data_IF_632064773839
#
_entry.id   IF_632064773839
#
_cell.length_a   1.000
_cell.length_b   1.000
_cell.length_c   1.000
_cell.angle_alpha   90.00
_cell.angle_beta   90.00
_cell.angle_gamma   90.00
#
_symmetry.space_group_name_H-M   'P 1'
#
loop_
_entity.id
_entity.type
_entity.pdbx_description
1 polymer ?
#
# COMPACT_ATOMS: atom_id res chain seq x y z
N UNK A 1 -12.93 11.88 9.53
CA UNK A 1 -12.09 13.09 10.17
C UNK A 1 -11.97 12.47 11.76
N UNK A 2 -11.12 11.69 12.12
CA UNK A 2 -10.67 10.85 13.42
C UNK A 2 -10.41 11.47 14.69
N UNK A 3 -10.53 12.36 14.64
CA UNK A 3 -10.57 13.56 15.85
C UNK A 3 -11.38 13.91 16.31
N UNK A 4 -11.95 14.76 18.19
CA UNK A 4 -12.68 15.34 18.04
C UNK A 4 -12.79 16.79 17.68
N UNK A 5 -13.62 17.42 17.51
CA UNK A 5 -14.45 18.77 16.94
C UNK A 5 -13.09 19.67 17.59
N UNK A 6 -12.54 19.28 19.04
CA UNK A 6 -11.46 20.17 19.59
C UNK A 6 -10.24 19.30 19.12
N UNK A 7 -9.50 18.66 18.43
CA UNK A 7 -8.32 17.92 18.18
C UNK A 7 -7.87 17.68 19.36
N UNK A 8 -8.31 17.34 20.57
CA UNK A 8 -7.43 17.32 22.18
C UNK A 8 -7.11 15.79 22.54
N UNK A 9 -8.33 14.58 21.74
CA UNK A 9 -7.85 13.63 22.20
C UNK A 9 -7.37 12.44 20.97
N UNK A 10 -6.29 13.03 19.98
CA UNK A 10 -5.53 12.04 18.82
C UNK A 10 -4.64 11.33 19.65
N UNK A 11 -4.23 10.83 20.87
CA UNK A 11 -3.65 9.59 21.46
C UNK A 11 -4.79 8.34 21.96
N UNK A 12 -6.12 8.71 22.03
CA UNK A 12 -7.43 7.67 22.03
C UNK A 12 -7.63 6.96 20.82
N UNK A 13 -7.45 7.75 19.99
CA UNK A 13 -8.27 7.17 18.54
C UNK A 13 -7.20 6.16 17.11
N UNK A 14 -5.92 6.42 17.61
CA UNK A 14 -4.77 5.24 16.57
C UNK A 14 -5.29 4.08 17.06
N UNK A 15 -5.92 3.06 17.65
CA UNK A 15 -6.21 2.04 17.27
C UNK A 15 -7.81 2.05 16.25
N UNK A 16 -8.23 2.99 16.33
CA UNK A 16 -9.73 3.25 15.27
C UNK A 16 -8.91 3.72 13.86
N UNK A 17 -8.00 4.67 14.19
CA UNK A 17 -7.49 4.82 12.50
C UNK A 17 -6.66 4.11 11.80
N UNK A 18 -6.02 3.31 12.95
CA UNK A 18 -5.14 2.19 12.20
C UNK A 18 -6.07 0.84 11.56
N UNK A 19 -7.33 0.55 12.49
CA UNK A 19 -8.14 -0.18 12.01
C UNK A 19 -9.05 0.45 10.45
N UNK A 20 -9.53 1.75 10.96
CA UNK A 20 -10.34 2.12 9.48
C UNK A 20 -9.25 2.24 8.79
N UNK A 21 -8.07 2.86 8.59
CA UNK A 21 -7.06 2.48 7.61
C UNK A 21 -6.80 1.07 7.03
N UNK A 22 -6.50 0.16 7.67
CA UNK A 22 -6.68 -1.14 7.29
C UNK A 22 -7.39 -1.55 6.60
N UNK A 23 -8.33 -0.87 6.84
CA UNK A 23 -10.07 -1.87 6.37
C UNK A 23 -10.06 -0.71 5.26
N UNK A 24 -9.84 0.26 4.68
CA UNK A 24 -9.78 0.69 3.60
C UNK A 24 -9.11 0.44 2.25
N UNK A 25 -10.54 0.74 0.92
CA UNK A 25 -9.53 0.02 -0.14
C UNK A 25 -8.31 0.83 -0.39
N UNK A 26 -7.38 0.24 -0.79
CA UNK A 26 -6.01 1.14 -1.40
C UNK A 26 -6.10 1.53 -2.86
N UNK A 27 -6.11 2.48 -3.78
CA UNK A 27 -6.02 3.31 -5.15
C UNK A 27 -5.05 2.26 -5.72
N UNK A 28 -4.02 1.64 -5.35
CA UNK A 28 -3.04 1.20 -6.15
C UNK A 28 -3.39 -0.51 -6.15
N UNK A 29 -4.07 -0.83 -5.32
CA UNK A 29 -4.43 -2.71 -4.65
C UNK A 29 -6.28 -2.59 -4.92
N UNK A 30 -7.00 -1.76 -4.96
CA UNK A 30 -8.24 -1.91 -4.84
C UNK A 30 -8.90 -2.64 -3.92
N UNK A 31 -8.34 -3.19 -2.66
CA UNK A 31 -8.16 -3.96 -2.11
C UNK A 31 -7.40 -3.31 -0.88
N UNK A 32 -8.21 -3.64 0.74
CA UNK A 32 -7.87 -3.26 1.67
C UNK A 32 -6.52 -4.09 2.18
N UNK A 33 -5.69 -3.47 2.83
CA UNK A 33 -4.63 -3.97 3.53
C UNK A 33 -4.81 -5.63 4.53
N UNK A 34 -6.30 -5.59 5.37
CA UNK A 34 -6.78 -6.81 5.61
C UNK A 34 -7.20 -7.59 4.81
N UNK A 35 -7.90 -7.82 3.78
CA UNK A 35 -8.05 -8.22 2.63
C UNK A 35 -7.03 -9.06 2.52
N UNK A 36 -6.08 -8.18 1.86
CA UNK A 36 -4.19 -8.75 1.55
C UNK A 36 -3.79 -9.81 1.77
N UNK A 37 -4.42 -9.34 3.39
CA UNK A 37 -3.37 -10.47 4.63
C UNK A 37 -4.37 -11.70 4.48
N UNK A 38 -5.32 -11.11 4.94
CA UNK A 38 -6.34 -12.48 5.78
C UNK A 38 -7.17 -13.06 4.47
N UNK A 39 -7.22 -12.43 3.22
CA UNK A 39 -8.74 -12.76 2.65
C UNK A 39 -10.06 -12.15 2.49
N UNK A 40 -10.10 -11.21 3.72
CA UNK A 40 -11.38 -10.97 4.56
C UNK A 40 -11.08 -9.75 5.23
N UNK A 41 -12.11 -8.80 4.47
CA UNK A 41 -12.29 -7.91 5.83
C UNK A 41 -12.87 -7.79 6.92
N UNK A 42 -12.96 -7.54 8.50
CA UNK A 42 -13.05 -7.13 9.59
C UNK A 42 -14.22 -6.41 9.49
N UNK A 43 -15.46 -7.21 9.63
CA UNK A 43 -16.72 -6.36 9.80
C UNK A 43 -16.97 -5.78 11.48
N UNK A 44 -17.56 -4.62 11.17
CA UNK A 44 -17.85 -4.10 12.14
C UNK A 44 -19.20 -4.70 13.01
N UNK A 45 -19.28 -5.65 13.21
CA UNK A 45 -20.36 -6.79 13.99
C UNK A 45 -20.15 -6.88 15.05
N UNK A 46 -20.85 -6.88 15.91
CA UNK A 46 -20.44 -7.64 17.41
C UNK A 46 -20.93 -8.89 17.77
N UNK A 47 -21.44 -9.58 16.80
CA UNK A 47 -21.56 -10.65 16.67
C UNK A 47 -21.68 -11.64 15.86
N UNK A 48 -21.30 -12.85 15.54
CA UNK A 48 -21.32 -13.60 14.06
C UNK A 48 -19.74 -13.79 14.08
N UNK A 49 -18.82 -14.57 15.10
CA UNK A 49 -17.87 -16.04 14.70
C UNK A 49 -18.98 -17.08 14.10
N UNK A 50 -19.36 -17.31 12.53
CA UNK A 50 -19.21 -18.51 12.14
C UNK A 50 -18.16 -19.04 11.66
N UNK A 51 -17.22 -19.64 12.38
CA UNK A 51 -16.54 -20.65 12.14
C UNK A 51 -17.16 -21.89 11.52
N UNK A 52 -16.91 -21.83 9.87
CA UNK A 52 -16.51 -23.21 9.46
C UNK A 52 -16.07 -23.10 7.62
N UNK A 53 -15.45 -22.43 8.00
CA UNK A 53 -14.26 -22.81 6.28
C UNK A 53 -13.39 -23.44 6.34
N UNK A 54 -12.89 -24.78 6.17
CA UNK A 54 -11.92 -25.01 6.23
C UNK A 54 -10.86 -24.40 6.02
N UNK A 55 -9.97 -24.84 6.87
CA UNK A 55 -8.24 -24.11 6.71
C UNK A 55 -7.44 -23.92 5.33
N UNK A 56 -7.85 -25.06 4.81
CA UNK A 56 -7.04 -25.36 3.37
C UNK A 56 -8.11 -24.46 2.30
N UNK A 57 -8.91 -23.87 2.04
CA UNK A 57 -9.94 -23.19 1.19
C UNK A 57 -9.57 -21.83 1.40
N UNK A 58 -9.78 -21.41 2.80
CA UNK A 58 -9.03 -20.23 3.37
C UNK A 58 -7.58 -20.00 2.64
N UNK A 59 -7.01 -20.49 2.60
CA UNK A 59 -5.06 -20.54 2.11
C UNK A 59 -4.93 -20.33 0.78
N UNK A 60 -5.95 -21.19 0.06
CA UNK A 60 -5.68 -20.85 -1.23
C UNK A 60 -6.56 -19.32 -1.74
N UNK A 61 -7.58 -19.08 -1.41
CA UNK A 61 -7.90 -17.72 -1.22
C UNK A 61 -7.35 -16.29 -0.64
N UNK A 62 -6.11 -16.80 0.03
CA UNK A 62 -5.16 -15.49 0.43
C UNK A 62 -4.29 -15.71 -0.17
N UNK A 63 -3.23 -16.76 -0.94
CA UNK A 63 -2.96 -17.07 -1.87
C UNK A 63 -3.43 -16.05 -3.35
N UNK A 64 -4.19 -16.55 -3.74
CA UNK A 64 -4.93 -15.62 -5.14
C UNK A 64 -4.92 -14.34 -4.97
N UNK A 65 -5.52 -13.84 -3.98
CA UNK A 65 -5.84 -12.48 -3.43
C UNK A 65 -4.26 -11.81 -3.41
N UNK A 66 -3.46 -12.27 -2.66
CA UNK A 66 -1.68 -11.85 -2.57
C UNK A 66 -1.26 -12.03 -4.38
N UNK A 67 -1.54 -12.65 -5.18
CA UNK A 67 -0.96 -12.92 -6.30
C UNK A 67 -1.61 -11.79 -7.45
N UNK A 68 -3.05 -11.74 -7.29
CA UNK A 68 -3.49 -10.62 -7.83
C UNK A 68 -2.65 -8.80 -7.17
N UNK A 69 -2.75 -8.81 -6.16
CA UNK A 69 -2.20 -7.80 -5.37
C UNK A 69 -1.05 -7.68 -5.58
N UNK A 70 -0.14 -8.33 -6.02
CA UNK A 70 1.21 -8.23 -6.55
C UNK A 70 1.14 -7.58 -8.06
N UNK A 71 0.04 -8.29 -9.08
CA UNK A 71 0.00 -8.29 -10.69
C UNK A 71 -0.23 -6.50 -10.72
N UNK A 72 -0.88 -6.02 -9.29
CA UNK A 72 -1.46 -4.28 -9.44
C UNK A 72 -0.62 -3.54 -9.38
N UNK A 73 0.01 -3.89 -8.56
CA UNK A 73 1.44 -3.35 -7.71
C UNK A 73 2.31 -2.97 -9.06
N UNK A 74 2.49 -4.25 -9.85
CA UNK A 74 3.40 -4.28 -10.62
C UNK A 74 2.94 -3.65 -11.91
N UNK A 75 1.63 -3.38 -12.40
CA UNK A 75 1.23 -2.70 -13.35
C UNK A 75 1.30 -1.32 -12.53
N UNK A 76 1.12 -0.64 -11.74
CA UNK A 76 1.19 0.63 -11.16
C UNK A 76 2.66 1.42 -11.19
N UNK A 77 3.05 0.19 -10.78
CA UNK A 77 4.83 0.31 -10.92
C UNK A 77 5.00 0.77 -12.19
N UNK A 78 4.82 -0.03 -13.60
CA UNK A 78 5.28 -0.12 -14.50
C UNK A 78 4.46 1.57 -15.47
N UNK A 79 3.06 1.65 -14.92
CA UNK A 79 2.26 3.16 -15.42
C UNK A 79 3.37 4.12 -14.91
N UNK A 80 3.78 4.67 -13.81
CA UNK A 80 4.73 5.40 -12.94
C UNK A 80 5.91 5.40 -13.56
N UNK A 81 6.67 4.45 -13.90
CA UNK A 81 7.74 4.54 -14.95
C UNK A 81 7.65 4.76 -16.04
N UNK A 82 6.79 4.66 -17.08
CA UNK A 82 6.31 5.08 -18.17
C UNK A 82 5.84 6.42 -17.74
N UNK A 83 5.28 7.17 -16.99
CA UNK A 83 5.11 8.42 -16.97
C UNK A 83 6.16 9.10 -16.46
N UNK A 84 7.04 8.75 -16.01
CA UNK A 84 8.57 9.64 -15.40
C UNK A 84 8.91 9.06 -17.03
N UNK A 85 9.60 8.47 -17.52
CA UNK A 85 10.33 8.34 -18.46
C UNK A 85 9.77 8.83 -20.08
N UNK A 86 8.44 9.79 -19.70
CA UNK A 86 8.14 10.51 -20.85
C UNK A 86 9.01 11.48 -20.72
N UNK A 87 9.36 12.42 -19.18
CA UNK A 87 9.67 13.51 -18.62
C UNK A 87 11.73 13.27 -18.67
N UNK A 88 11.78 12.69 -18.64
CA UNK A 88 13.17 11.50 -18.50
C UNK A 88 14.29 12.38 -19.64
N UNK A 89 15.58 12.92 -19.79
CA UNK A 89 16.15 13.23 -21.05
C UNK A 89 16.86 12.51 -20.83
N UNK A 90 17.41 11.89 -21.71
CA UNK A 90 18.50 10.69 -22.18
C UNK A 90 20.10 11.13 -21.47
N UNK A 91 20.47 10.28 -20.53
CA UNK A 91 21.38 10.44 -19.63
C UNK A 91 22.88 10.94 -20.42
N UNK A 92 23.34 12.03 -20.26
CA UNK A 92 24.85 11.95 -20.75
C UNK A 92 25.42 10.97 -20.38
N UNK A 93 26.20 11.00 -21.79
CA UNK A 93 27.40 9.68 -22.25
C UNK A 93 28.09 10.46 -21.49
N UNK A 94 28.79 9.35 -20.30
CA UNK A 94 30.26 9.75 -19.58
C UNK A 94 30.94 8.84 -20.08
N UNK A 95 32.51 9.17 -20.32
CA UNK A 95 33.70 8.55 -20.64
C UNK A 95 34.34 8.54 -19.34
N UNK A 96 35.16 7.68 -18.79
CA UNK A 96 36.14 7.72 -17.77
C UNK A 96 37.17 9.01 -17.75
N UNK A 97 37.24 9.53 -16.54
CA UNK A 97 37.57 10.62 -16.45
C UNK A 97 36.68 11.98 -16.82
N UNK A 98 35.44 12.13 -16.78
CA UNK A 98 34.71 13.13 -17.12
C UNK A 98 34.31 13.59 -15.52
N UNK A 99 34.48 14.70 -15.37
CA UNK A 99 34.23 15.74 -14.28
C UNK A 99 32.75 15.57 -14.10
N UNK A 100 32.08 15.65 -12.81
CA UNK A 100 30.48 15.91 -13.00
C UNK A 100 30.17 16.64 -11.73
N UNK A 101 29.49 17.79 -11.78
CA UNK A 101 29.36 18.53 -10.34
C UNK A 101 28.22 17.60 -9.96
N UNK A 102 28.23 17.45 -8.46
CA UNK A 102 27.61 16.90 -7.30
C UNK A 102 26.58 18.17 -6.53
N UNK A 103 25.36 18.28 -6.59
CA UNK A 103 25.10 19.15 -5.37
C UNK A 103 24.95 18.30 -4.29
N UNK A 104 25.29 19.18 -3.49
CA UNK A 104 25.72 18.39 -1.78
C UNK A 104 24.07 19.34 -1.20
N UNK A 105 22.86 19.59 -1.79
CA UNK A 105 22.08 19.40 -1.20
C UNK A 105 21.31 19.39 -0.19
N UNK A 106 21.47 18.31 -0.92
CA UNK A 106 20.33 17.26 -0.11
C UNK A 106 21.38 15.12 0.46
N UNK A 107 22.57 16.20 0.75
CA UNK A 107 23.61 14.41 0.88
C UNK A 107 23.79 15.36 2.71
N UNK A 108 23.37 14.06 3.52
CA UNK A 108 23.98 14.52 4.78
C UNK A 108 24.81 13.58 5.37
#
# INVERSE_FOLDING_TARGET
>A
MYVSYHQDDWNTWPPLAEFAYNNSDYSSTKKSPFFTVYGRDPQFDSVHITQDTPAGNLSTKIQSVQQDVKREIELAINWFKRYADKSRESPPVFNPGDMVWLSSKNIK
#
